data_IF_690970238857
#
_entry.id   IF_690970238857
#
_cell.length_a   1.000
_cell.length_b   1.000
_cell.length_c   1.000
_cell.angle_alpha   90.00
_cell.angle_beta   90.00
_cell.angle_gamma   90.00
#
_symmetry.space_group_name_H-M   'P 1'
#
loop_
_entity.id
_entity.type
_entity.pdbx_description
1 polymer ?
#
# COMPACT_ATOMS: atom_id res chain seq x y z
N UNK A 1 -8.34 46.27 -10.06
CA UNK A 1 -7.32 46.30 -9.01
C UNK A 1 -6.76 45.53 -8.79
N UNK A 2 -5.18 46.24 -8.91
CA UNK A 2 -4.24 45.50 -8.60
C UNK A 2 -3.10 43.97 -8.83
N UNK A 3 -2.40 43.50 -9.12
CA UNK A 3 -1.65 42.75 -9.57
C UNK A 3 -0.70 42.84 -8.25
N UNK A 4 -0.67 41.89 -7.43
CA UNK A 4 0.87 41.76 -6.90
C UNK A 4 0.69 40.19 -6.14
N UNK A 5 2.25 39.87 -6.84
CA UNK A 5 2.89 38.69 -7.08
C UNK A 5 3.73 38.60 -5.55
N UNK A 6 3.66 37.12 -5.45
CA UNK A 6 4.93 36.15 -4.43
C UNK A 6 4.86 36.62 -3.09
N UNK A 7 4.75 35.78 -2.56
CA UNK A 7 5.87 35.28 -1.73
C UNK A 7 5.50 33.78 -1.06
N UNK A 8 6.16 32.76 -1.92
CA UNK A 8 6.84 32.05 -1.99
C UNK A 8 7.49 31.86 -0.17
N UNK A 9 6.52 31.19 1.26
CA UNK A 9 7.61 31.30 2.40
C UNK A 9 6.84 30.36 3.83
N UNK A 10 5.97 29.68 2.79
CA UNK A 10 6.36 27.90 3.57
C UNK A 10 7.03 26.71 3.83
N UNK A 11 8.45 27.82 3.75
CA UNK A 11 9.77 27.04 3.99
C UNK A 11 10.20 26.75 5.63
N UNK A 12 8.73 26.75 6.09
CA UNK A 12 8.76 26.78 7.72
C UNK A 12 8.95 25.40 8.55
N UNK A 13 8.03 24.31 7.30
CA UNK A 13 8.68 23.10 7.76
C UNK A 13 9.77 22.64 7.73
N UNK A 14 10.89 23.22 8.89
CA UNK A 14 11.76 22.52 9.25
C UNK A 14 11.67 21.49 9.82
N UNK A 15 11.94 20.05 8.79
CA UNK A 15 12.52 19.21 9.44
C UNK A 15 13.18 19.60 10.11
N UNK A 16 13.31 19.93 11.04
CA UNK A 16 14.45 19.38 12.60
C UNK A 16 14.62 18.10 13.05
N UNK A 17 14.96 17.04 12.14
CA UNK A 17 15.91 16.12 12.32
C UNK A 17 17.05 16.26 13.76
N UNK A 18 15.88 16.56 15.23
CA UNK A 18 16.53 16.19 16.17
C UNK A 18 16.57 14.96 16.71
N UNK A 19 17.29 14.02 15.81
CA UNK A 19 18.17 13.04 16.40
C UNK A 19 18.60 13.28 17.95
N UNK A 20 17.42 12.91 19.01
CA UNK A 20 17.70 13.00 20.19
C UNK A 20 16.72 12.09 21.07
N UNK A 21 16.98 11.08 21.32
CA UNK A 21 16.31 10.22 22.50
C UNK A 21 14.99 9.63 22.51
N UNK A 22 14.34 9.10 21.64
CA UNK A 22 12.78 8.54 21.40
C UNK A 22 13.06 7.40 22.39
N UNK A 23 13.59 7.55 23.70
CA UNK A 23 13.14 6.16 24.53
C UNK A 23 12.04 6.67 25.35
N UNK A 24 12.00 7.82 25.85
CA UNK A 24 11.07 8.64 26.52
C UNK A 24 10.13 9.10 26.08
N UNK A 25 9.30 9.05 25.26
CA UNK A 25 8.78 9.09 24.25
C UNK A 25 7.41 8.18 24.01
N UNK A 26 7.96 6.77 23.89
CA UNK A 26 7.52 5.44 24.05
C UNK A 26 6.68 5.22 25.23
N UNK A 27 7.02 5.63 26.39
CA UNK A 27 6.00 5.53 27.74
C UNK A 27 5.15 5.65 27.93
N UNK A 28 4.32 6.41 27.22
CA UNK A 28 2.97 7.39 27.29
C UNK A 28 1.74 6.74 26.96
N UNK A 29 1.89 5.27 25.89
CA UNK A 29 0.68 4.58 25.21
C UNK A 29 1.02 3.31 25.50
N UNK A 30 0.46 2.87 27.04
CA UNK A 30 0.23 1.38 27.32
C UNK A 30 1.20 0.15 27.04
N UNK A 31 1.69 -0.02 28.06
CA UNK A 31 2.51 -1.51 28.91
C UNK A 31 2.95 -2.14 27.44
N UNK A 32 4.60 -1.78 27.16
CA UNK A 32 5.32 -3.51 26.75
C UNK A 32 5.29 -4.36 27.54
N UNK A 33 4.29 -4.66 28.29
CA UNK A 33 4.68 -5.42 29.45
C UNK A 33 4.69 -7.14 28.41
N UNK A 34 5.89 -7.74 28.16
CA UNK A 34 5.49 -8.84 27.93
C UNK A 34 5.06 -9.79 28.26
N UNK A 35 3.77 -10.51 27.80
CA UNK A 35 2.98 -11.07 28.83
C UNK A 35 3.59 -12.48 28.92
N UNK A 36 3.45 -12.95 30.49
CA UNK A 36 3.92 -13.62 31.22
C UNK A 36 3.42 -15.13 30.85
N UNK A 37 4.01 -16.29 31.02
CA UNK A 37 3.70 -17.75 30.47
C UNK A 37 2.35 -18.14 30.52
N UNK A 38 1.28 -17.45 31.63
CA UNK A 38 -0.08 -17.75 31.23
C UNK A 38 -0.46 -16.62 30.77
N UNK A 39 -0.44 -15.91 30.46
CA UNK A 39 -0.93 -14.63 29.52
C UNK A 39 -0.80 -15.09 27.99
N UNK A 40 0.67 -15.78 28.13
CA UNK A 40 0.47 -16.22 26.62
C UNK A 40 -0.28 -17.33 26.43
N UNK A 41 -0.52 -17.88 27.32
CA UNK A 41 -1.53 -19.42 26.88
C UNK A 41 -2.83 -18.51 26.60
N UNK A 42 -3.27 -17.28 27.26
CA UNK A 42 -4.64 -17.06 26.88
C UNK A 42 -4.53 -16.19 25.38
N UNK A 43 -3.38 -15.96 25.28
CA UNK A 43 -3.47 -15.41 23.64
C UNK A 43 -3.12 -16.76 22.60
N UNK A 44 -2.56 -17.94 22.81
CA UNK A 44 -2.35 -18.94 22.25
C UNK A 44 -3.68 -19.41 21.59
N UNK A 45 -3.74 -19.86 20.37
CA UNK A 45 -4.75 -20.16 19.56
C UNK A 45 -5.66 -21.17 19.84
N UNK A 46 -6.74 -20.70 20.05
CA UNK A 46 -7.69 -22.11 20.80
C UNK A 46 -8.19 -22.77 20.01
N UNK A 47 -7.89 -24.02 19.51
CA UNK A 47 -8.55 -24.96 18.71
C UNK A 47 -10.27 -24.84 18.39
N UNK A 48 -11.11 -24.70 19.34
CA UNK A 48 -12.19 -24.25 19.37
C UNK A 48 -12.83 -22.86 18.51
N UNK A 49 -11.60 -22.00 18.50
CA UNK A 49 -11.94 -20.90 17.75
C UNK A 49 -11.94 -20.74 16.02
N UNK A 50 -10.80 -21.69 15.74
CA UNK A 50 -9.78 -22.14 14.80
C UNK A 50 -11.34 -22.45 13.68
N UNK A 51 -11.91 -22.94 14.02
CA UNK A 51 -13.24 -23.14 13.04
C UNK A 51 -14.04 -22.29 13.02
N UNK A 52 -14.15 -21.05 13.54
CA UNK A 52 -15.24 -19.84 13.42
C UNK A 52 -14.21 -18.76 13.48
N UNK A 53 -12.89 -18.61 13.15
CA UNK A 53 -12.31 -17.55 12.75
C UNK A 53 -12.04 -17.26 11.09
N UNK A 54 -12.81 -16.54 10.83
CA UNK A 54 -13.16 -15.77 9.44
C UNK A 54 -11.64 -15.76 8.44
N UNK A 55 -10.37 -15.89 8.89
CA UNK A 55 -9.26 -15.84 8.64
C UNK A 55 -8.42 -17.13 7.78
N UNK A 56 -9.69 -17.36 6.67
CA UNK A 56 -9.16 -18.86 6.35
C UNK A 56 -7.67 -18.11 5.23
N UNK A 57 -6.52 -18.42 5.22
CA UNK A 57 -5.33 -18.46 4.18
C UNK A 57 -6.04 -18.90 2.79
N UNK A 58 -7.11 -19.45 2.72
CA UNK A 58 -7.95 -19.33 0.94
C UNK A 58 -8.23 -18.29 0.88
N UNK A 59 -9.56 -17.67 1.46
CA UNK A 59 -9.98 -16.31 1.34
C UNK A 59 -9.06 -15.40 0.69
N UNK A 60 -7.89 -15.19 1.51
CA UNK A 60 -6.35 -14.53 1.03
C UNK A 60 -5.83 -14.52 -0.26
N UNK A 61 -5.65 -16.07 -0.70
CA UNK A 61 -5.15 -16.46 -1.63
C UNK A 61 -6.31 -16.54 -3.10
N UNK A 62 -7.83 -16.68 -2.40
CA UNK A 62 -9.03 -16.20 -3.79
C UNK A 62 -9.16 -15.11 -4.09
N UNK A 63 -8.56 -14.10 -3.08
CA UNK A 63 -8.18 -12.47 -3.80
C UNK A 63 -7.21 -12.08 -4.50
N UNK A 64 -6.60 -13.04 -3.96
CA UNK A 64 -4.73 -12.86 -4.73
C UNK A 64 -4.94 -13.48 -6.18
N UNK A 65 -5.62 -14.39 -6.44
CA UNK A 65 -5.95 -15.00 -7.94
C UNK A 65 -6.59 -14.21 -8.60
N UNK A 66 -8.12 -13.54 -8.13
CA UNK A 66 -8.60 -12.46 -8.64
C UNK A 66 -7.91 -11.08 -8.96
N UNK A 67 -7.04 -10.22 -8.29
CA UNK A 67 -6.33 -9.36 -8.60
C UNK A 67 -5.57 -9.94 -9.64
N UNK A 68 -4.57 -10.64 -9.93
CA UNK A 68 -4.01 -11.34 -10.97
C UNK A 68 -4.17 -11.41 -12.08
N UNK A 69 -5.57 -11.98 -11.89
CA UNK A 69 -6.48 -12.44 -13.41
C UNK A 69 -6.92 -10.96 -13.94
N UNK A 70 -6.95 -9.96 -13.33
CA UNK A 70 -7.99 -8.38 -13.73
C UNK A 70 -6.09 -7.94 -14.40
N UNK A 71 -5.61 -8.22 -13.93
CA UNK A 71 -3.90 -7.26 -14.11
C UNK A 71 -3.65 -8.15 -15.15
N UNK A 72 -3.91 -9.35 -15.56
CA UNK A 72 -3.30 -10.01 -16.85
C UNK A 72 -4.34 -9.48 -17.83
N UNK A 73 -5.70 -9.69 -17.55
CA UNK A 73 -6.49 -8.85 -18.75
C UNK A 73 -6.39 -7.53 -19.34
N UNK A 74 -6.14 -6.65 -18.16
CA UNK A 74 -5.74 -5.67 -18.16
C UNK A 74 -4.36 -5.20 -19.36
N UNK A 75 -3.23 -6.07 -18.83
CA UNK A 75 -2.27 -5.81 -19.70
C UNK A 75 -2.21 -6.39 -21.32
N UNK A 76 -2.82 -7.93 -20.92
CA UNK A 76 -3.00 -8.45 -22.59
C UNK A 76 -3.97 -6.92 -23.47
N UNK A 77 -5.24 -6.65 -22.82
CA UNK A 77 -6.14 -5.26 -23.25
C UNK A 77 -4.66 -3.92 -23.89
N UNK A 78 -3.88 -3.69 -23.18
CA UNK A 78 -3.32 -3.02 -23.23
C UNK A 78 -2.30 -2.86 -24.70
N UNK A 79 -1.82 -4.12 -24.73
CA UNK A 79 -0.71 -4.45 -25.68
C UNK A 79 -1.33 -5.04 -26.84
N UNK A 80 -2.88 -5.22 -27.04
CA UNK A 80 -3.75 -5.05 -28.46
C UNK A 80 -3.76 -3.58 -28.81
N UNK A 81 -4.19 -2.82 -27.72
CA UNK A 81 -4.39 -1.09 -28.04
C UNK A 81 -2.97 -0.48 -28.75
N UNK A 82 -1.64 -0.80 -28.22
CA UNK A 82 -0.61 -0.48 -28.23
C UNK A 82 0.11 -1.20 -30.12
N UNK A 83 -0.01 -2.16 -30.02
CA UNK A 83 -0.08 -3.15 -31.58
C UNK A 83 -0.53 -2.66 -32.41
N UNK A 84 -2.31 -2.39 -32.19
CA UNK A 84 -2.95 -1.56 -33.51
C UNK A 84 -3.00 -0.16 -33.55
N UNK A 85 -2.28 0.57 -32.41
CA UNK A 85 -1.56 1.89 -32.37
C UNK A 85 -0.71 2.18 -33.69
N UNK A 86 -0.01 1.01 -33.14
CA UNK A 86 1.73 1.19 -33.76
C UNK A 86 1.96 0.81 -35.37
N UNK A 87 0.77 0.12 -35.76
CA UNK A 87 0.57 -0.40 -37.26
C UNK A 87 -0.30 0.39 -38.01
N UNK A 88 -1.33 1.29 -37.46
CA UNK A 88 -1.67 2.59 -37.67
C UNK A 88 -0.77 3.73 -38.08
N UNK A 89 0.16 4.07 -37.53
CA UNK A 89 1.28 4.91 -37.26
C UNK A 89 2.19 4.36 -38.93
N UNK A 90 2.52 2.56 -38.61
CA UNK A 90 3.26 2.43 -39.93
C UNK A 90 2.49 2.83 -40.95
N UNK A 91 1.68 2.78 -41.07
CA UNK A 91 0.64 2.90 -42.47
C UNK A 91 0.36 4.32 -42.77
N UNK A 92 0.72 4.98 -41.57
CA UNK A 92 0.40 6.46 -42.17
C UNK A 92 1.57 7.15 -42.82
N UNK A 93 2.92 6.59 -42.15
CA UNK A 93 4.18 6.65 -42.37
C UNK A 93 4.82 6.00 -44.14
N UNK A 94 4.06 4.98 -44.88
CA UNK A 94 4.28 4.81 -45.60
C UNK A 94 2.99 5.46 -46.64
N UNK A 95 2.05 5.88 -46.31
CA UNK A 95 0.87 6.66 -47.32
C UNK A 95 1.92 8.32 -47.20
N UNK A 96 3.02 8.78 -47.32
CA UNK A 96 3.19 10.02 -47.00
C UNK A 96 4.52 10.16 -47.85
#
# INVERSE_FOLDING_TARGET
MAFLLNKTTLSAFRLHSQKSNDSLTISRRGFHVEPGAREKALLAEDPSLKRFKSHKKSLRRLKTVGDVLTIVVVAGCCYEIYVKAVMREEARKQAK
#
